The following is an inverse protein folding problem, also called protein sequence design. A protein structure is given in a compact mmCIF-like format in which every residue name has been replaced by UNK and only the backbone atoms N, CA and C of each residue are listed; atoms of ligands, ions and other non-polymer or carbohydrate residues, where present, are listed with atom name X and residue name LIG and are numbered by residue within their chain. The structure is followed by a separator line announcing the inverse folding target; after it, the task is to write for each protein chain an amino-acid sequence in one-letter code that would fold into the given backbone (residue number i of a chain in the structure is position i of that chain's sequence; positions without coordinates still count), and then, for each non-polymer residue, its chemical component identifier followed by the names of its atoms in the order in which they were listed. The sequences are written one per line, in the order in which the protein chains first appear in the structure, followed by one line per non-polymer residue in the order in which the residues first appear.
data_IF_446107810396
#
_entry.id   IF_446107810396
#
_cell.length_a   1.000
_cell.length_b   1.000
_cell.length_c   1.000
_cell.angle_alpha   90.00
_cell.angle_beta   90.00
_cell.angle_gamma   90.00
#
_symmetry.space_group_name_H-M   'P 1'
#
loop_
_entity.id
_entity.type
_entity.pdbx_description
1 polymer ?
#
# COMPACT_ATOMS: atom_id res chain seq x y z
N UNK A 1 15.00 19.73 -1.75
CA UNK A 1 13.64 18.59 -1.83
C UNK A 1 14.66 17.57 -2.00
N UNK A 2 13.56 16.46 -1.58
CA UNK A 2 14.32 14.91 -1.68
C UNK A 2 13.27 14.28 -3.18
N UNK A 3 13.70 14.03 -4.62
CA UNK A 3 12.74 13.75 -5.24
C UNK A 3 12.19 12.98 -4.77
N UNK A 4 11.08 12.41 -5.66
CA UNK A 4 10.16 10.94 -5.38
C UNK A 4 10.97 10.07 -6.45
N UNK A 5 10.93 8.94 -6.12
CA UNK A 5 11.62 7.75 -7.19
C UNK A 5 9.93 7.09 -8.14
N UNK A 6 10.03 6.92 -9.02
CA UNK A 6 9.28 6.42 -9.77
C UNK A 6 8.02 5.28 -9.38
N UNK A 7 8.27 5.21 -8.59
CA UNK A 7 7.05 3.89 -8.28
C UNK A 7 6.26 4.86 -7.20
N UNK A 8 6.54 5.52 -6.42
CA UNK A 8 6.52 6.75 -5.73
C UNK A 8 5.55 7.82 -5.90
N UNK A 9 6.51 8.02 -7.60
CA UNK A 9 5.26 8.87 -8.10
C UNK A 9 3.72 7.92 -8.36
N UNK A 10 3.55 7.09 -9.26
CA UNK A 10 2.96 6.22 -9.54
C UNK A 10 1.98 5.76 -8.10
N UNK A 11 2.26 5.54 -7.06
CA UNK A 11 1.08 5.64 -5.86
C UNK A 11 0.75 6.94 -5.54
N UNK A 12 1.62 8.39 -5.80
CA UNK A 12 0.85 9.52 -5.24
C UNK A 12 -0.66 9.73 -6.30
N UNK A 13 0.23 9.79 -7.62
CA UNK A 13 -1.16 9.60 -8.67
C UNK A 13 -2.33 8.54 -8.35
N UNK A 14 -1.93 7.09 -7.97
CA UNK A 14 -2.86 6.20 -8.29
C UNK A 14 -3.95 6.53 -7.00
N UNK A 15 -3.35 6.77 -6.07
CA UNK A 15 -4.31 6.62 -4.86
C UNK A 15 -4.33 8.19 -4.18
N UNK A 16 -4.10 9.22 -4.81
CA UNK A 16 -3.84 10.95 -4.47
C UNK A 16 -3.51 10.70 -3.44
N UNK A 17 -2.29 10.80 -3.09
CA UNK A 17 -1.64 10.64 -2.13
C UNK A 17 -0.59 12.31 -1.38
N UNK A 18 -0.24 12.82 -0.71
CA UNK A 18 0.97 13.43 -0.44
C UNK A 18 1.97 13.05 -0.75
N UNK A 19 3.09 13.48 -0.70
CA UNK A 19 4.39 13.09 -1.42
C UNK A 19 5.14 11.91 0.13
N UNK A 20 4.49 12.16 1.26
CA UNK A 20 5.07 11.65 2.53
C UNK A 20 4.25 10.89 2.72
N UNK A 21 2.47 10.77 2.07
CA UNK A 21 2.38 9.67 2.32
C UNK A 21 2.29 8.01 1.10
N UNK A 22 3.09 8.61 0.10
CA UNK A 22 3.52 7.73 -0.96
C UNK A 22 4.36 7.23 -0.86
N UNK A 23 5.58 8.05 0.23
CA UNK A 23 6.63 7.60 0.55
C UNK A 23 6.36 6.14 2.02
N UNK A 24 5.49 6.39 2.58
CA UNK A 24 4.51 5.63 3.57
C UNK A 24 4.25 4.20 3.46
N UNK A 25 3.07 4.52 2.25
CA UNK A 25 2.94 3.94 1.30
C UNK A 25 4.04 2.69 0.81
N UNK A 26 5.24 3.31 0.17
CA UNK A 26 5.98 2.08 -0.66
C UNK A 26 6.52 1.61 0.57
N UNK A 27 6.55 2.00 1.86
CA UNK A 27 7.60 1.07 2.94
C UNK A 27 6.74 -0.02 3.54
N UNK A 28 5.05 0.49 3.19
CA UNK A 28 4.29 -0.65 3.59
C UNK A 28 4.06 -1.73 2.73
N UNK A 29 4.33 -1.55 1.14
CA UNK A 29 4.21 -2.12 0.35
C UNK A 29 5.52 -3.63 0.32
N UNK A 30 6.79 -2.38 0.68
CA UNK A 30 7.90 -3.33 0.97
C UNK A 30 7.87 -4.02 2.43
N UNK A 31 7.36 -3.70 3.19
CA UNK A 31 6.81 -4.61 4.56
C UNK A 31 5.97 -5.69 3.71
N UNK A 32 5.16 -5.47 3.49
CA UNK A 32 4.01 -7.14 2.75
C UNK A 32 5.07 -7.71 2.05
N UNK A 33 5.26 -7.12 1.13
CA UNK A 33 6.08 -8.05 0.02
C UNK A 33 7.38 -9.24 0.75
N UNK A 34 7.96 -8.62 1.82
CA UNK A 34 8.80 -9.52 2.65
C UNK A 34 7.37 -10.71 3.17
N UNK A 35 6.50 -10.26 3.87
CA UNK A 35 5.63 -10.54 4.71
C UNK A 35 5.00 -11.99 4.32
N UNK A 36 4.47 -11.57 2.85
CA UNK A 36 3.00 -11.91 2.14
C UNK A 36 4.11 -12.94 0.91
N UNK A 37 5.19 -12.76 0.61
CA UNK A 37 6.55 -13.45 -0.52
C UNK A 37 6.08 -12.90 -1.52
N UNK A 38 5.73 -11.65 -1.99
CA UNK A 38 4.80 -11.09 -3.16
C UNK A 38 5.53 -10.32 -3.56
N UNK A 39 5.78 -9.71 -4.58
CA UNK A 39 6.96 -8.66 -5.41
C UNK A 39 5.80 -7.76 -5.37
N UNK A 40 6.63 -6.47 -5.09
CA UNK A 40 5.67 -4.93 -5.11
C UNK A 40 4.91 -4.30 -5.92
N UNK A 41 4.74 -5.26 -7.01
CA UNK A 41 3.85 -4.65 -8.56
C UNK A 41 2.67 -5.45 -8.31
N UNK A 42 3.21 -6.48 -7.64
CA UNK A 42 1.87 -7.44 -7.40
C UNK A 42 0.83 -6.77 -6.16
N UNK A 43 1.43 -6.38 -5.10
CA UNK A 43 0.54 -5.73 -4.26
C UNK A 43 0.10 -4.59 -5.03
N UNK A 44 0.80 -3.72 -5.15
CA UNK A 44 0.38 -2.19 -5.79
C UNK A 44 -0.84 -3.07 -6.21
N UNK A 45 -0.84 -3.60 -7.57
CA UNK A 45 -2.30 -4.11 -8.67
C UNK A 45 -3.11 -4.64 -7.84
N UNK A 46 -3.15 -5.21 -6.75
CA UNK A 46 -3.78 -5.36 -5.58
C UNK A 46 -4.65 -4.05 -4.89
N UNK A 47 -3.85 -3.37 -4.62
CA UNK A 47 -3.95 -2.17 -4.00
C UNK A 47 -5.15 -1.15 -4.46
N UNK A 48 -4.91 -1.00 -5.58
CA UNK A 48 -5.45 -0.59 -7.16
C UNK A 48 -7.42 -0.80 -6.68
N UNK A 49 -7.72 -1.66 -6.09
CA UNK A 49 -8.73 -1.89 -5.69
C UNK A 49 -9.43 -2.78 -4.75
N UNK A 50 -8.49 -3.48 -4.05
CA UNK A 50 -8.72 -4.18 -2.98
C UNK A 50 -8.82 -3.43 -1.60
N UNK A 51 -8.46 -2.28 -1.67
CA UNK A 51 -8.16 -1.34 -0.06
C UNK A 51 -8.69 -0.05 -0.33
N UNK A 52 -10.10 0.01 -1.17
CA UNK A 52 -10.35 1.32 -0.89
C UNK A 52 -10.92 1.90 0.62
N UNK A 53 -11.80 0.45 1.19
CA UNK A 53 -12.18 0.88 2.40
C UNK A 53 -10.93 0.86 3.54
N UNK A 54 -9.72 0.81 3.11
CA UNK A 54 -9.09 0.64 4.11
C UNK A 54 -7.67 2.05 3.92
N UNK A 55 -8.16 2.52 2.94
CA UNK A 55 -7.38 3.69 2.27
C UNK A 55 -8.55 4.71 3.13
N UNK A 56 -9.79 4.73 3.30
CA UNK A 56 -10.64 5.57 3.84
C UNK A 56 -10.71 5.50 5.40
N UNK A 57 -10.81 4.55 5.84
CA UNK A 57 -9.89 4.50 6.99
C UNK A 57 -8.78 4.81 7.59
N UNK A 58 -7.97 4.66 6.77
CA UNK A 58 -6.36 5.55 7.26
C UNK A 58 -6.38 6.95 6.76
N UNK A 59 -7.56 7.38 5.50
CA UNK A 59 -7.96 8.89 5.90
C UNK A 59 -8.19 9.59 7.27
N UNK A 60 -9.00 8.91 8.01
CA UNK A 60 -10.01 9.09 9.20
C UNK A 60 -8.78 8.48 10.83
N UNK A 61 -8.28 7.94 10.59
CA UNK A 61 -7.90 7.36 11.59
C UNK A 61 -6.17 7.49 11.55
N UNK A 62 -5.29 8.00 10.48
CA UNK A 62 -3.87 8.05 10.31
C UNK A 62 -2.80 6.87 11.02
N UNK A 63 -3.68 5.65 10.98
CA UNK A 63 -2.92 4.55 11.51
C UNK A 63 -2.62 3.91 10.40
N UNK A 64 -0.98 3.48 9.95
CA UNK A 64 -0.43 2.95 9.16
C UNK A 64 0.38 1.75 8.97
N UNK A 65 -0.11 0.96 10.13
CA UNK A 65 0.22 -0.16 11.25
C UNK A 65 -1.10 -0.72 11.04
N UNK A 66 -2.45 -0.03 11.42
CA UNK A 66 -3.48 -1.10 11.25
C UNK A 66 -3.70 -1.20 10.00
N UNK A 67 -3.68 -0.20 9.04
CA UNK A 67 -3.66 -0.69 7.30
C UNK A 67 -2.95 -1.57 6.96
N UNK A 68 -1.52 -1.37 7.14
CA UNK A 68 -0.71 -2.67 6.88
C UNK A 68 -1.35 -4.09 7.00
N UNK A 69 -1.87 -4.04 8.18
CA UNK A 69 -2.42 -5.51 9.18
C UNK A 69 -3.24 -5.97 8.32
N UNK A 70 -3.76 -5.02 7.77
CA UNK A 70 -5.62 -5.20 6.95
C UNK A 70 -5.38 -5.61 6.17
N UNK A 71 -4.40 -5.27 5.10
CA UNK A 71 -3.95 -5.28 3.84
C UNK A 71 -3.33 -6.80 3.84
N UNK A 72 -2.72 -6.92 4.80
CA UNK A 72 -1.78 -8.08 4.70
C UNK A 72 -2.73 -9.38 4.84
N UNK A 73 -3.98 -9.28 5.93
CA UNK A 73 -4.76 -10.32 5.76
C UNK A 73 -5.28 -10.64 4.74
N UNK A 74 -6.10 -9.60 3.65
CA UNK A 74 -6.53 -9.60 2.81
C UNK A 74 -5.67 -10.14 1.30
N UNK A 75 -4.45 -9.72 1.65
CA UNK A 75 -3.25 -10.90 0.37
C UNK A 75 -3.35 -11.93 0.99
N UNK A 76 -3.01 -12.20 2.32
CA UNK A 76 -2.98 -13.77 2.56
C UNK A 76 -4.52 -14.54 2.43
N UNK A 77 -5.39 -13.93 2.46
CA UNK A 77 -6.41 -14.55 2.49
C UNK A 77 -7.13 -15.08 0.72
N UNK A 78 -6.09 -14.45 -0.52
CA UNK A 78 -6.21 -14.54 -1.95
C UNK A 78 -5.43 -15.88 -1.91
N UNK A 79 -6.08 -17.12 -2.43
CA UNK A 79 -5.25 -18.31 -2.37
C UNK A 79 -4.56 -17.84 -4.10
N UNK A 80 -3.65 -18.67 -3.86
CA UNK A 80 -2.79 -18.66 -5.42
C UNK A 80 -3.74 -19.81 -6.20
N UNK A 81 -4.68 -18.70 -7.51
CA UNK A 81 -5.17 -19.23 -8.63
C UNK A 81 -4.05 -20.66 -8.96
#
# INVERSE_FOLDING_TARGET
MIQLTEFEKRLLETFALSDRDARRLLRVIQDLSIVVGMDHEEIYDFMRFGVENELEILKTDYNWEHFRIRIQKKLKKSPPL
#
